data_IF_996434045146
#
_entry.id   IF_996434045146
#
_cell.length_a   1.000
_cell.length_b   1.000
_cell.length_c   1.000
_cell.angle_alpha   90.00
_cell.angle_beta   90.00
_cell.angle_gamma   90.00
#
_symmetry.space_group_name_H-M   'P 1'
#
loop_
_entity.id
_entity.type
_entity.pdbx_description
1 polymer ?
#
# COMPACT_ATOMS: atom_id res chain seq x y z
N UNK A 1 20.79 -25.29 25.59
CA UNK A 1 20.23 -25.47 24.02
C UNK A 1 18.87 -25.00 23.63
N UNK A 2 19.71 -23.70 23.19
CA UNK A 2 18.46 -22.63 22.32
C UNK A 2 18.23 -23.68 21.22
N UNK A 3 16.81 -24.01 21.35
CA UNK A 3 16.12 -24.23 19.97
C UNK A 3 16.11 -23.11 19.50
N UNK A 4 16.24 -22.86 18.08
CA UNK A 4 16.72 -21.77 17.47
C UNK A 4 15.06 -21.84 16.90
N UNK A 5 14.63 -20.70 17.37
CA UNK A 5 13.30 -19.56 16.88
C UNK A 5 13.14 -19.59 15.18
N UNK A 6 12.99 -20.66 14.55
CA UNK A 6 12.44 -20.84 13.50
C UNK A 6 11.11 -20.96 12.92
N UNK A 7 10.58 -19.65 12.40
CA UNK A 7 9.04 -19.68 12.09
C UNK A 7 8.63 -20.83 11.20
N UNK A 8 7.62 -21.72 12.09
CA UNK A 8 7.86 -22.78 11.05
C UNK A 8 6.97 -22.44 9.49
N UNK A 9 7.21 -22.89 8.59
CA UNK A 9 6.40 -22.57 6.86
C UNK A 9 4.90 -22.75 7.03
N UNK A 10 4.25 -23.53 8.19
CA UNK A 10 3.10 -23.19 8.13
C UNK A 10 2.39 -22.00 8.65
N UNK A 11 3.09 -21.74 9.90
CA UNK A 11 3.09 -20.15 10.50
C UNK A 11 3.30 -19.10 9.52
N UNK A 12 4.22 -19.06 9.08
CA UNK A 12 4.66 -18.12 7.89
C UNK A 12 3.59 -18.17 6.47
N UNK A 13 3.22 -19.10 6.18
CA UNK A 13 2.07 -19.31 5.02
C UNK A 13 0.83 -18.51 5.33
N UNK A 14 0.26 -18.90 6.57
CA UNK A 14 -0.63 -18.07 7.00
C UNK A 14 -0.71 -16.89 7.31
N UNK A 15 0.50 -16.38 7.93
CA UNK A 15 1.10 -14.75 8.12
C UNK A 15 0.89 -14.19 6.33
N UNK A 16 1.59 -14.85 5.40
CA UNK A 16 1.14 -14.22 4.13
C UNK A 16 -0.25 -14.22 3.61
N UNK A 17 -0.69 -15.67 3.94
CA UNK A 17 -2.19 -15.59 3.35
C UNK A 17 -3.16 -14.10 3.85
N UNK A 18 -2.96 -13.56 5.07
CA UNK A 18 -3.38 -13.00 6.35
C UNK A 18 -3.17 -11.57 5.33
N UNK A 19 -2.14 -11.12 4.74
CA UNK A 19 -1.73 -9.75 3.76
C UNK A 19 -2.01 -9.85 2.45
N UNK A 20 -2.17 -11.57 2.25
CA UNK A 20 -2.39 -11.63 0.65
C UNK A 20 -3.82 -11.43 0.28
N UNK A 21 -4.64 -12.13 1.17
CA UNK A 21 -6.32 -11.88 1.07
C UNK A 21 -6.61 -10.80 1.38
N UNK A 22 -6.30 -9.51 2.32
CA UNK A 22 -6.58 -8.22 2.43
C UNK A 22 -6.23 -6.78 1.61
N UNK A 23 -4.38 -7.28 1.11
CA UNK A 23 -4.77 -6.32 -0.29
C UNK A 23 -5.24 -6.95 -1.69
N UNK A 24 -5.67 -8.56 -1.95
CA UNK A 24 -6.11 -8.88 -3.06
C UNK A 24 -7.52 -8.20 -2.79
N UNK A 25 -8.45 -8.83 -1.47
CA UNK A 25 -9.56 -7.64 -1.99
C UNK A 25 -9.74 -6.17 -1.71
N UNK A 26 -8.89 -5.80 -1.19
CA UNK A 26 -8.97 -4.21 -1.69
C UNK A 26 -8.67 -3.91 -2.88
N UNK A 27 -7.56 -4.52 -3.55
CA UNK A 27 -7.81 -4.17 -4.84
C UNK A 27 -8.58 -4.76 -5.90
N UNK A 28 -8.83 -5.55 -5.51
CA UNK A 28 -10.05 -6.16 -6.52
C UNK A 28 -11.56 -5.57 -6.55
N UNK A 29 -11.91 -4.97 -5.57
CA UNK A 29 -13.25 -3.73 -4.81
C UNK A 29 -12.32 -2.50 -5.94
N UNK A 30 -10.93 -2.45 -6.40
CA UNK A 30 -10.93 -1.60 -6.86
C UNK A 30 -11.43 -1.23 -8.67
N UNK A 31 -11.40 -2.80 -8.90
CA UNK A 31 -11.62 -3.26 -10.29
C UNK A 31 -12.95 -2.94 -10.35
N UNK A 32 -13.89 -2.93 -9.76
CA UNK A 32 -15.33 -3.18 -9.88
C UNK A 32 -16.07 -1.79 -9.15
N UNK A 33 -15.50 -1.05 -8.24
CA UNK A 33 -16.62 -0.05 -7.60
C UNK A 33 -16.86 0.83 -8.92
N UNK A 34 -15.71 1.56 -10.07
CA UNK A 34 -16.23 2.63 -10.58
C UNK A 34 -17.40 2.00 -11.93
N UNK A 35 -17.51 0.70 -11.82
CA UNK A 35 -18.65 -0.15 -12.66
C UNK A 35 -19.85 0.15 -11.58
N UNK A 36 -19.77 -0.32 -10.94
CA UNK A 36 -20.42 -0.33 -9.56
C UNK A 36 -21.55 1.36 -9.76
N UNK A 37 -20.44 2.27 -8.93
CA UNK A 37 -20.59 3.43 -9.05
C UNK A 37 -21.38 4.11 -10.27
N UNK A 38 -21.10 3.92 -11.86
CA UNK A 38 -22.02 4.20 -12.78
C UNK A 38 -23.12 3.64 -12.85
N UNK A 39 -23.34 2.23 -12.13
CA UNK A 39 -24.94 1.50 -12.41
C UNK A 39 -25.74 2.37 -11.57
N UNK A 40 -25.28 2.64 -10.20
CA UNK A 40 -26.18 3.32 -9.09
C UNK A 40 -26.49 4.48 -9.52
N UNK A 41 -25.79 4.98 -10.45
CA UNK A 41 -26.13 6.50 -10.92
C UNK A 41 -25.02 7.75 -9.85
N UNK A 42 -24.43 7.30 -9.26
CA UNK A 42 -23.45 8.06 -8.68
C UNK A 42 -22.41 8.92 -9.07
N UNK A 43 -22.36 10.30 -8.72
CA UNK A 43 -21.25 10.58 -9.31
C UNK A 43 -19.65 9.94 -8.66
N UNK A 44 -19.00 9.87 -9.82
CA UNK A 44 -17.40 9.23 -9.13
C UNK A 44 -16.39 10.17 -8.04
N UNK A 45 -17.01 10.90 -7.75
CA UNK A 45 -16.27 11.72 -6.99
C UNK A 45 -16.24 11.08 -5.66
N UNK A 46 -18.06 10.80 -4.93
CA UNK A 46 -18.57 10.05 -4.13
C UNK A 46 -17.90 8.49 -3.99
N UNK A 47 -18.14 7.96 -5.07
CA UNK A 47 -16.75 6.50 -4.63
C UNK A 47 -15.45 6.49 -4.26
N UNK A 48 -14.57 7.69 -5.04
CA UNK A 48 -13.23 8.53 -4.14
C UNK A 48 -13.40 8.47 -3.10
N UNK A 49 -14.51 9.43 -2.58
CA UNK A 49 -14.17 9.85 -1.05
C UNK A 49 -14.70 9.04 -0.10
N UNK A 50 -15.70 8.14 -0.67
CA UNK A 50 -15.61 6.67 0.06
C UNK A 50 -14.44 5.55 0.49
N UNK A 51 -13.35 5.69 -0.52
CA UNK A 51 -12.30 5.11 -0.21
C UNK A 51 -11.13 6.06 0.63
N UNK A 52 -11.07 7.52 0.54
CA UNK A 52 -10.39 8.47 0.99
C UNK A 52 -11.08 8.54 2.88
N UNK A 53 -12.34 8.58 2.78
CA UNK A 53 -12.97 8.30 4.47
C UNK A 53 -11.72 6.87 4.77
N UNK A 54 -12.19 5.72 4.27
CA UNK A 54 -11.46 4.26 5.01
C UNK A 54 -9.92 4.68 5.10
N UNK A 55 -9.08 5.27 4.05
CA UNK A 55 -7.18 5.72 4.36
C UNK A 55 -7.28 6.79 5.46
N UNK A 56 -8.61 7.49 5.48
CA UNK A 56 -8.33 8.47 6.57
C UNK A 56 -8.55 7.86 8.17
N UNK A 57 -9.29 7.17 8.18
CA UNK A 57 -9.73 6.18 9.14
C UNK A 57 -8.21 5.31 9.93
N UNK A 58 -8.11 4.69 8.45
CA UNK A 58 -6.99 3.39 9.08
C UNK A 58 -5.41 4.81 9.24
N UNK A 59 -5.09 5.43 8.72
CA UNK A 59 -4.31 6.45 9.15
C UNK A 59 -4.29 7.00 10.46
N UNK A 60 -5.52 7.46 11.27
CA UNK A 60 -5.85 7.38 12.47
C UNK A 60 -5.45 6.45 13.57
N UNK A 61 -6.04 5.70 12.99
CA UNK A 61 -5.82 4.18 13.77
C UNK A 61 -4.76 3.24 14.03
N UNK A 62 -3.93 3.35 12.81
CA UNK A 62 -2.83 2.46 12.79
C UNK A 62 -1.95 2.41 14.05
N UNK A 63 -1.58 4.03 14.52
CA UNK A 63 -0.76 4.06 15.77
C UNK A 63 -1.62 3.59 16.96
N UNK A 64 -2.45 3.41 17.12
CA UNK A 64 -3.28 2.62 17.95
C UNK A 64 -3.25 1.21 18.21
N UNK A 65 -3.67 0.98 17.03
CA UNK A 65 -3.01 -0.29 16.97
C UNK A 65 -2.40 -1.27 17.33
N UNK A 66 -0.63 -0.38 16.31
CA UNK A 66 0.33 -0.47 17.18
C UNK A 66 0.73 -0.15 18.64
N UNK A 67 0.10 0.08 19.21
CA UNK A 67 0.64 0.07 20.27
C UNK A 67 0.09 -0.58 20.96
N UNK A 68 -1.14 -1.06 21.11
CA UNK A 68 -2.39 -1.81 21.86
C UNK A 68 -1.40 -3.62 21.11
N UNK A 69 -1.03 -3.61 20.22
CA UNK A 69 -0.90 -4.93 19.69
C UNK A 69 0.00 -5.64 20.40
N UNK A 70 1.19 -4.36 21.45
CA UNK A 70 2.01 -4.91 22.20
C UNK A 70 1.52 -5.82 23.81
N UNK A 71 0.34 -4.96 24.23
CA UNK A 71 -0.03 -5.12 25.36
C UNK A 71 -1.48 -6.49 25.15
N UNK A 72 -2.25 -6.59 23.75
CA UNK A 72 -2.94 -7.76 24.15
C UNK A 72 -3.08 -8.64 23.38
N UNK A 73 -1.50 -9.15 22.35
CA UNK A 73 -1.15 -9.75 21.76
C UNK A 73 -1.04 -9.60 20.16
N UNK A 74 -0.21 -10.42 19.56
CA UNK A 74 -0.17 -10.01 18.06
C UNK A 74 -1.05 -11.04 17.44
N UNK A 75 -1.84 -12.01 17.92
CA UNK A 75 -2.65 -12.77 17.02
C UNK A 75 -3.77 -11.95 17.59
N UNK A 76 -4.44 -12.12 18.46
CA UNK A 76 -5.28 -10.89 18.76
C UNK A 76 -5.84 -9.83 17.74
N UNK A 77 -4.69 -8.87 17.45
CA UNK A 77 -4.85 -7.92 16.78
C UNK A 77 -4.84 -8.59 15.02
N UNK A 78 -4.28 -9.52 14.90
CA UNK A 78 -4.52 -9.82 13.59
C UNK A 78 -5.88 -10.89 13.48
N UNK A 79 -6.43 -11.56 14.80
CA UNK A 79 -7.53 -11.91 14.22
C UNK A 79 -8.92 -10.64 13.89
N UNK A 80 -8.56 -9.44 14.93
CA UNK A 80 -9.19 -8.60 14.85
C UNK A 80 -9.59 -7.97 13.41
N UNK A 81 -8.36 -7.60 13.25
CA UNK A 81 -7.85 -6.92 11.67
C UNK A 81 -8.88 -7.88 10.54
N UNK A 82 -8.73 -8.92 10.61
CA UNK A 82 -8.91 -10.01 9.42
C UNK A 82 -10.48 -10.24 9.80
N UNK A 83 -11.29 -9.67 11.08
CA UNK A 83 -12.62 -10.41 11.31
C UNK A 83 -13.39 -9.04 11.03
N UNK A 84 -12.40 -7.83 11.22
CA UNK A 84 -12.94 -6.30 10.48
C UNK A 84 -13.28 -6.47 8.90
N UNK A 85 -12.08 -6.55 8.61
CA UNK A 85 -12.19 -6.83 7.03
C UNK A 85 -13.14 -8.10 6.36
N UNK A 86 -13.18 -9.02 6.91
CA UNK A 86 -14.25 -9.78 6.92
C UNK A 86 -15.65 -9.18 6.52
N UNK A 87 -16.17 -8.54 7.82
CA UNK A 87 -17.29 -8.04 8.15
C UNK A 87 -17.73 -6.75 7.24
N UNK A 88 -16.27 -6.13 7.08
CA UNK A 88 -16.88 -4.71 6.45
C UNK A 88 -17.41 -5.32 4.43
N UNK A 89 -16.02 -5.91 4.15
CA UNK A 89 -16.61 -6.86 2.92
C UNK A 89 -18.03 -7.35 2.78
N UNK A 90 -18.25 -8.08 3.92
CA UNK A 90 -19.66 -8.69 3.60
C UNK A 90 -21.02 -7.51 3.69
N UNK A 91 -20.78 -6.77 4.57
CA UNK A 91 -21.39 -5.52 4.77
C UNK A 91 -21.40 -4.06 3.19
N UNK A 92 -20.16 -4.68 3.26
CA UNK A 92 -19.97 -3.40 1.11
C UNK A 92 -20.49 -4.56 0.35
N UNK A 93 -20.26 -5.51 0.28
CA UNK A 93 -21.09 -6.41 -0.67
C UNK A 93 -22.81 -6.47 -0.86
N UNK A 94 -23.02 -6.34 0.51
CA UNK A 94 -24.61 -6.30 0.78
C UNK A 94 -25.21 -5.73 0.32
N UNK A 95 -25.03 -4.20 1.16
CA UNK A 95 -25.33 -2.67 0.61
C UNK A 95 -24.93 -2.74 -0.79
N UNK A 96 -24.10 -2.67 -1.19
CA UNK A 96 -24.14 -2.80 -2.88
C UNK A 96 -25.13 -3.83 -3.58
N UNK A 97 -25.22 -4.67 -3.03
CA UNK A 97 -26.27 -5.55 -3.90
C UNK A 97 -27.70 -5.02 -3.53
N UNK A 98 -28.19 -4.89 -2.10
CA UNK A 98 -29.51 -3.86 -2.29
C UNK A 98 -29.34 -2.46 -3.10
N UNK A 99 -28.27 -2.12 -2.83
CA UNK A 99 -28.48 -0.56 -4.15
C UNK A 99 -28.58 -1.19 -5.25
N UNK A 100 -28.05 -2.01 -6.36
CA UNK A 100 -28.15 -2.47 -7.23
C UNK A 100 -29.52 -2.95 -7.70
N UNK A 101 -29.87 -3.62 -6.59
CA UNK A 101 -31.46 -4.47 -6.81
C UNK A 101 -32.48 -3.50 -6.31
N UNK A 102 -32.56 -1.92 -6.65
CA UNK A 102 -33.17 -0.82 -6.09
C UNK A 102 -33.81 -0.50 -4.63
N UNK A 103 -33.20 -1.09 -3.78
CA UNK A 103 -33.54 -1.04 -2.14
C UNK A 103 -33.54 -0.11 -1.71
N UNK A 104 -32.52 0.56 -1.86
CA UNK A 104 -31.76 1.93 -1.87
C UNK A 104 -31.63 3.07 -2.76
N UNK A 105 -31.48 4.47 -2.76
CA UNK A 105 -31.12 5.00 -3.37
C UNK A 105 -29.50 5.39 -3.81
N UNK A 106 -29.19 5.55 -4.99
CA UNK A 106 -27.39 5.30 -5.20
C UNK A 106 -26.83 6.45 -4.16
N UNK A 107 -27.40 7.51 -3.87
CA UNK A 107 -26.68 8.29 -2.64
C UNK A 107 -26.72 7.32 -0.98
N UNK A 108 -27.87 6.61 -0.73
CA UNK A 108 -27.90 6.36 0.55
C UNK A 108 -26.78 4.94 0.32
N UNK A 109 -26.74 4.16 -0.78
CA UNK A 109 -25.97 3.00 -1.02
C UNK A 109 -24.58 3.31 -0.45
N UNK A 110 -24.04 4.40 -1.21
CA UNK A 110 -22.50 4.96 -0.87
C UNK A 110 -22.52 5.36 0.23
N UNK A 111 -23.47 5.90 1.03
CA UNK A 111 -23.36 6.35 2.37
C UNK A 111 -23.21 5.12 3.56
N UNK A 112 -24.23 4.22 3.09
CA UNK A 112 -23.94 2.80 4.17
C UNK A 112 -23.06 2.41 3.65
N UNK A 113 -22.20 2.23 2.47
CA UNK A 113 -21.41 1.54 2.34
C UNK A 113 -19.58 1.66 2.86
N UNK A 114 -19.34 3.14 2.68
CA UNK A 114 -18.79 4.26 2.95
C UNK A 114 -18.50 4.04 4.98
N UNK A 115 -20.01 3.57 5.79
CA UNK A 115 -19.63 3.65 7.07
C UNK A 115 -19.45 1.70 7.14
N UNK A 116 -20.07 0.63 6.31
CA UNK A 116 -19.28 -0.35 6.74
C UNK A 116 -17.47 -0.47 6.06
N UNK A 117 -17.24 0.19 5.44
CA UNK A 117 -15.98 0.67 4.95
C UNK A 117 -15.12 1.23 6.32
N UNK A 118 -15.75 1.89 6.93
CA UNK A 118 -15.19 2.03 8.60
C UNK A 118 -14.66 1.14 8.98
N UNK A 119 -15.48 0.39 8.91
CA UNK A 119 -15.35 -0.89 9.72
C UNK A 119 -13.89 -1.30 9.53
N UNK A 120 -13.45 -1.32 8.38
CA UNK A 120 -11.50 -2.22 7.91
C UNK A 120 -10.73 -0.70 8.23
N UNK A 121 -11.35 0.42 7.72
CA UNK A 121 -10.21 1.61 8.07
C UNK A 121 -10.14 1.65 10.15
N UNK A 122 -11.28 1.30 10.79
CA UNK A 122 -10.92 1.48 11.79
C UNK A 122 -10.09 0.04 12.39
N UNK A 123 -10.31 -0.98 12.24
CA UNK A 123 -9.78 -2.04 12.97
C UNK A 123 -8.91 -2.89 12.02
N UNK A 124 -9.15 -3.08 10.51
CA UNK A 124 -8.09 -3.55 9.70
C UNK A 124 -6.78 -2.78 9.71
N UNK A 125 -6.40 -1.86 10.23
CA UNK A 125 -4.98 -1.57 10.65
C UNK A 125 -4.40 -1.96 11.33
N UNK A 126 -4.77 -2.93 12.23
CA UNK A 126 -4.50 -3.95 13.52
C UNK A 126 -3.71 -4.67 13.30
N UNK A 127 -4.01 -5.51 11.53
CA UNK A 127 -3.44 -6.34 11.46
C UNK A 127 -2.37 -6.79 10.54
N UNK A 128 -1.43 -5.60 9.89
CA UNK A 128 0.15 -5.61 9.24
C UNK A 128 1.03 -4.99 10.46
N UNK A 129 0.70 -4.64 11.11
CA UNK A 129 2.06 -4.45 11.86
C UNK A 129 2.05 -5.10 13.24
N UNK A 130 0.97 -6.09 13.27
CA UNK A 130 0.68 -7.11 14.14
C UNK A 130 1.39 -8.65 13.15
N UNK A 131 1.02 -8.75 12.07
CA UNK A 131 2.15 -9.57 11.24
C UNK A 131 3.33 -9.48 11.30
N UNK A 132 3.78 -7.77 10.98
CA UNK A 132 5.32 -7.51 10.77
C UNK A 132 6.15 -8.13 12.15
N UNK A 133 5.52 -7.13 13.42
CA UNK A 133 6.05 -7.54 14.79
C UNK A 133 6.00 -8.67 15.15
N UNK A 134 5.39 -10.20 14.81
CA UNK A 134 4.79 -11.53 15.11
C UNK A 134 6.44 -11.86 14.24
N UNK A 135 6.48 -11.74 12.94
CA UNK A 135 7.76 -12.21 12.27
C UNK A 135 8.90 -11.40 13.06
N UNK A 136 9.00 -10.58 13.28
CA UNK A 136 10.28 -10.01 14.01
C UNK A 136 10.80 -9.79 15.34
N UNK A 137 9.77 -10.50 15.91
CA UNK A 137 10.22 -11.31 17.31
C UNK A 137 10.09 -13.00 17.29
N UNK A 138 10.25 -13.51 16.26
CA UNK A 138 10.17 -14.96 16.03
C UNK A 138 11.00 -15.19 14.82
N UNK A 139 12.34 -14.43 14.89
CA UNK A 139 12.99 -14.87 13.80
C UNK A 139 14.29 -14.14 14.26
N UNK A 140 15.49 -14.58 13.80
CA UNK A 140 16.88 -14.39 13.98
C UNK A 140 17.35 -13.31 13.55
N UNK A 141 18.29 -12.30 13.69
CA UNK A 141 19.02 -11.18 12.72
C UNK A 141 19.61 -11.46 11.14
N UNK A 142 19.89 -12.69 11.19
CA UNK A 142 20.25 -13.11 10.19
C UNK A 142 18.77 -13.28 9.05
N UNK A 143 17.70 -14.14 9.76
CA UNK A 143 16.43 -14.86 8.75
C UNK A 143 15.37 -13.84 8.45
N UNK A 144 15.81 -12.64 9.69
CA UNK A 144 14.56 -11.52 9.97
C UNK A 144 14.11 -10.47 8.62
N UNK A 145 15.01 -10.26 7.55
CA UNK A 145 15.04 -9.11 6.85
C UNK A 145 14.54 -10.18 5.85
N UNK A 146 14.97 -11.93 5.85
CA UNK A 146 13.93 -12.61 4.28
C UNK A 146 12.61 -12.79 4.78
N UNK A 147 12.34 -13.25 6.23
CA UNK A 147 10.99 -13.16 6.54
C UNK A 147 9.80 -12.17 6.45
N UNK A 148 10.66 -10.77 6.51
CA UNK A 148 9.45 -9.75 6.60
C UNK A 148 9.76 -9.22 4.76
N UNK A 149 10.77 -9.85 4.03
CA UNK A 149 10.29 -9.47 2.94
C UNK A 149 9.27 -10.26 2.36
N UNK A 150 9.65 -11.83 2.74
CA UNK A 150 8.36 -12.45 2.34
C UNK A 150 6.68 -11.62 2.57
N UNK A 151 6.99 -11.44 3.82
CA UNK A 151 5.58 -10.99 4.29
C UNK A 151 4.73 -9.63 3.54
N UNK A 152 6.36 -8.67 2.87
CA UNK A 152 6.25 -7.52 1.94
C UNK A 152 5.39 -7.59 0.60
N UNK A 153 6.47 -9.12 0.25
CA UNK A 153 5.99 -9.89 -0.85
C UNK A 153 4.58 -10.09 -1.50
N UNK A 154 3.69 -11.03 -0.32
CA UNK A 154 2.61 -11.28 -0.28
C UNK A 154 1.56 -10.28 -0.09
N UNK A 155 1.45 -9.07 0.63
CA UNK A 155 1.05 -7.67 -0.01
C UNK A 155 1.03 -7.17 -1.64
N UNK A 156 2.23 -7.10 -2.33
CA UNK A 156 2.87 -7.39 -3.27
C UNK A 156 1.73 -7.70 -4.38
N UNK A 157 1.98 -9.60 -3.86
CA UNK A 157 1.44 -10.30 -5.06
C UNK A 157 -0.08 -10.26 -5.04
N UNK A 158 -0.64 -9.77 -4.03
CA UNK A 158 -2.11 -9.57 -3.31
C UNK A 158 -2.71 -8.41 -4.36
N UNK A 159 -1.34 -7.02 -4.76
CA UNK A 159 -1.70 -6.22 -5.74
C UNK A 159 -2.03 -6.49 -6.59
N UNK A 160 -1.54 -7.41 -7.01
CA UNK A 160 -1.81 -8.05 -8.54
C UNK A 160 -2.96 -8.82 -8.78
N UNK A 161 -2.97 -10.02 -7.73
CA UNK A 161 -4.22 -11.26 -7.66
C UNK A 161 -5.56 -10.65 -7.44
N UNK A 162 -5.84 -9.40 -6.74
CA UNK A 162 -6.96 -8.96 -6.81
C UNK A 162 -7.83 -8.32 -7.94
N UNK A 163 -6.88 -7.81 -8.69
CA UNK A 163 -7.68 -7.93 -10.34
C UNK A 163 -7.46 -8.02 -11.16
N UNK A 164 -6.80 -9.41 -11.07
CA UNK A 164 -6.62 -10.66 -11.89
C UNK A 164 -7.95 -11.49 -11.61
N UNK A 165 -8.07 -11.47 -10.25
CA UNK A 165 -9.62 -12.57 -9.82
C UNK A 165 -10.69 -11.58 -9.97
N UNK A 166 -10.77 -10.40 -9.58
CA UNK A 166 -11.85 -9.80 -10.26
C UNK A 166 -12.63 -9.89 -11.17
N UNK A 167 -12.48 -9.68 -12.41
CA UNK A 167 -13.47 -10.34 -13.26
C UNK A 167 -14.02 -11.87 -13.45
N UNK A 168 -12.96 -12.49 -12.76
CA UNK A 168 -13.44 -14.23 -12.53
C UNK A 168 -14.52 -14.62 -11.42
N UNK A 169 -14.37 -13.54 -10.66
CA UNK A 169 -15.11 -13.63 -9.56
C UNK A 169 -17.02 -12.69 -9.67
N UNK A 170 -16.91 -12.35 -10.99
CA UNK A 170 -18.02 -11.61 -11.36
C UNK A 170 -19.13 -13.10 -11.97
N UNK A 171 -19.67 -13.35 -11.56
CA UNK A 171 -20.53 -15.05 -11.62
C UNK A 171 -22.09 -15.08 -11.71
N UNK A 172 -22.60 -15.49 -12.90
CA UNK A 172 -24.30 -15.40 -12.90
C UNK A 172 -24.80 -14.99 -11.21
N UNK A 173 -25.95 -14.21 -10.76
CA UNK A 173 -26.60 -14.15 -9.24
C UNK A 173 -25.77 -13.27 -8.65
N UNK A 174 -24.06 -13.29 -8.76
CA UNK A 174 -23.47 -11.99 -7.89
C UNK A 174 -23.38 -11.09 -8.80
N UNK A 175 -23.11 -11.14 -10.24
CA UNK A 175 -22.69 -9.97 -10.91
C UNK A 175 -21.29 -8.92 -9.83
N UNK A 176 -21.21 -8.08 -10.54
CA UNK A 176 -19.75 -6.97 -9.67
C UNK A 176 -20.15 -7.13 -8.10
N UNK A 177 -21.07 -7.97 -6.90
CA UNK A 177 -20.52 -8.25 -6.15
C UNK A 177 -19.89 -9.62 -5.45
N UNK A 178 -19.79 -10.57 -6.68
CA UNK A 178 -18.61 -11.59 -6.56
C UNK A 178 -17.72 -11.47 -5.76
N UNK A 179 -16.58 -10.60 -6.05
CA UNK A 179 -15.17 -10.32 -5.60
C UNK A 179 -15.71 -10.02 -3.88
N UNK A 180 -16.65 -9.22 -3.49
CA UNK A 180 -16.83 -9.01 -2.42
C UNK A 180 -17.11 -9.39 -1.70
N UNK A 181 -17.99 -11.17 -2.19
CA UNK A 181 -18.43 -12.30 -1.52
C UNK A 181 -17.49 -13.45 -1.07
N UNK A 182 -16.56 -13.49 -2.34
CA UNK A 182 -15.39 -14.30 -2.04
C UNK A 182 -14.39 -13.73 -1.59
N UNK A 183 -14.08 -12.75 -1.53
CA UNK A 183 -13.11 -12.35 -0.33
C UNK A 183 -13.19 -12.15 0.94
N UNK A 184 -14.62 -11.73 1.15
CA UNK A 184 -15.50 -12.21 2.63
C UNK A 184 -15.37 -13.87 3.00
N UNK A 185 -15.55 -14.80 2.00
CA UNK A 185 -15.27 -16.06 2.50
C UNK A 185 -13.53 -16.21 2.64
N UNK A 186 -13.19 -16.00 2.14
CA UNK A 186 -11.21 -15.70 1.63
C UNK A 186 -11.08 -15.67 3.56
N UNK A 187 -11.56 -14.58 3.67
CA UNK A 187 -10.97 -13.89 4.98
C UNK A 187 -11.06 -14.26 5.89
N UNK A 188 -13.07 -14.92 5.71
CA UNK A 188 -13.40 -15.95 7.44
C UNK A 188 -12.13 -17.12 7.31
N UNK A 189 -12.38 -17.44 6.27
CA UNK A 189 -11.50 -19.21 5.72
C UNK A 189 -9.84 -18.42 6.55
N UNK A 190 -9.07 -17.83 6.38
CA UNK A 190 -8.14 -16.83 6.82
C UNK A 190 -8.25 -17.03 8.35
N UNK A 191 -8.75 -16.35 8.55
CA UNK A 191 -9.40 -15.66 10.59
C UNK A 191 -9.60 -17.31 10.77
N UNK A 192 -10.38 -18.19 10.83
CA UNK A 192 -10.74 -19.41 11.23
C UNK A 192 -9.18 -20.18 11.38
N UNK A 193 -8.78 -20.20 10.57
CA UNK A 193 -7.07 -20.90 10.31
C UNK A 193 -6.37 -20.34 11.28
N UNK A 194 -6.26 -18.52 11.31
CA UNK A 194 -5.50 -18.18 12.28
C UNK A 194 -5.81 -18.17 13.84
N UNK A 195 -7.12 -18.46 13.83
CA UNK A 195 -7.62 -19.23 15.72
C UNK A 195 -7.33 -20.16 15.85
N UNK A 196 -7.22 -21.20 14.77
CA UNK A 196 -7.38 -22.32 15.07
C UNK A 196 -5.31 -23.14 14.83
N UNK A 197 -4.95 -22.24 14.19
CA UNK A 197 -3.20 -22.76 13.99
C UNK A 197 -2.08 -22.08 14.58
N UNK A 198 -2.87 -20.87 14.96
CA UNK A 198 -1.81 -20.31 14.97
C UNK A 198 -1.29 -19.73 16.97
N UNK A 199 -0.33 -19.97 17.31
CA UNK A 199 -0.17 -20.33 19.08
C UNK A 199 -0.73 -18.76 19.75
N UNK A 200 -0.94 -18.63 20.97
CA UNK A 200 -1.23 -18.06 21.41
C UNK A 200 0.06 -17.00 21.66
N UNK A 201 0.33 -15.71 22.18
CA UNK A 201 1.33 -14.87 22.50
C UNK A 201 1.70 -15.44 23.83
N UNK A 202 2.73 -15.39 23.76
CA UNK A 202 3.58 -15.46 25.10
C UNK A 202 4.04 -14.00 25.66
N UNK A 203 3.58 -13.82 26.43
CA UNK A 203 4.24 -11.85 27.06
C UNK A 203 6.08 -12.15 26.86
N UNK A 204 6.34 -13.11 26.86
CA UNK A 204 8.09 -12.70 26.58
C UNK A 204 8.53 -12.18 25.22
N UNK A 205 7.69 -11.96 24.57
CA UNK A 205 7.85 -11.66 23.01
C UNK A 205 7.62 -10.12 22.85
N UNK A 206 6.60 -9.62 23.79
CA UNK A 206 6.19 -8.54 23.85
C UNK A 206 7.25 -7.59 23.97
N UNK A 207 7.44 -6.43 23.66
CA UNK A 207 8.41 -5.59 23.74
C UNK A 207 9.64 -5.85 22.61
N UNK A 208 9.69 -6.58 22.06
CA UNK A 208 10.68 -6.41 20.75
C UNK A 208 10.17 -6.46 19.39
N UNK A 209 10.65 -5.39 18.89
CA UNK A 209 10.57 -4.89 17.25
C UNK A 209 9.37 -3.71 17.43
N UNK A 210 9.57 -2.57 17.50
CA UNK A 210 8.70 -1.68 16.67
C UNK A 210 8.81 -1.80 15.12
N UNK A 211 7.53 -2.05 15.08
CA UNK A 211 7.62 -1.86 13.02
C UNK A 211 6.37 -1.30 12.67
N UNK A 212 7.08 -0.43 11.81
CA UNK A 212 5.71 0.87 11.24
C UNK A 212 5.43 0.09 9.90
N UNK A 213 4.09 0.27 9.58
CA UNK A 213 3.49 -0.42 8.60
C UNK A 213 2.66 1.24 7.98
N UNK A 214 2.90 1.14 6.87
CA UNK A 214 2.48 2.37 5.95
C UNK A 214 1.04 1.78 5.57
N UNK A 215 0.24 2.30 5.74
CA UNK A 215 -1.32 1.94 4.69
C UNK A 215 -0.93 1.49 3.33
N UNK A 216 -1.01 0.39 2.34
CA UNK A 216 -0.81 0.50 1.13
C UNK A 216 0.60 0.44 0.45
N UNK A 217 1.39 0.36 1.33
CA UNK A 217 2.58 0.28 0.96
C UNK A 217 3.27 -1.43 1.08
N UNK A 218 3.97 -1.81 -0.02
CA UNK A 218 4.25 -3.19 -0.03
C UNK A 218 6.11 -2.85 0.34
N UNK A 219 6.35 -1.59 0.40
CA UNK A 219 7.96 -0.98 0.52
C UNK A 219 8.10 -1.11 2.25
N UNK A 220 8.23 -2.00 2.82
CA UNK A 220 9.32 -2.12 4.15
C UNK A 220 10.52 -2.44 3.25
N UNK A 221 11.30 -2.05 2.46
CA UNK A 221 12.67 -2.56 2.19
C UNK A 221 14.03 -3.35 3.20
N UNK A 222 14.19 -4.03 3.54
CA UNK A 222 14.28 -4.83 4.83
C UNK A 222 16.41 -5.09 4.86
N UNK A 223 16.64 -4.70 3.31
CA UNK A 223 17.72 -4.56 3.10
C UNK A 223 18.53 -3.28 3.47
N UNK A 224 18.34 -2.85 4.07
CA UNK A 224 19.02 -1.67 5.03
C UNK A 224 19.81 -1.92 6.49
N UNK A 225 19.38 -3.23 7.06
CA UNK A 225 20.36 -3.70 7.57
C UNK A 225 21.75 -4.40 6.97
N UNK A 226 22.70 -3.56 6.99
CA UNK A 226 24.19 -3.55 6.53
C UNK A 226 24.71 -4.64 7.65
N UNK A 227 24.91 -6.03 6.89
CA UNK A 227 25.66 -6.94 7.33
C UNK A 227 27.28 -6.42 8.13
N UNK A 228 27.67 -6.21 9.22
CA UNK A 228 28.96 -6.51 9.81
C UNK A 228 29.42 -7.71 9.39
N UNK A 229 30.69 -6.97 8.10
CA UNK A 229 31.98 -8.41 7.71
C UNK A 229 32.82 -8.94 8.80
N UNK A 230 32.50 -8.58 10.21
CA UNK A 230 33.23 -8.79 11.56
C UNK A 230 32.34 -9.91 12.49
N UNK A 231 31.63 -10.78 12.03
CA UNK A 231 30.77 -11.97 12.80
C UNK A 231 31.51 -11.94 14.53
N UNK A 232 31.70 -10.54 15.53
CA UNK A 232 32.25 -10.90 16.48
C UNK A 232 30.48 -10.80 17.03
N UNK A 233 30.43 -11.62 18.53
CA UNK A 233 29.12 -10.98 18.95
C UNK A 233 29.54 -10.13 20.12
N UNK A 234 28.94 -8.73 19.56
CA UNK A 234 29.13 -7.49 20.44
C UNK A 234 27.65 -7.77 21.45
N UNK A 235 28.90 -8.46 22.67
CA UNK A 235 27.33 -7.92 23.84
C UNK A 235 26.47 -6.62 24.01
N UNK A 236 25.25 -7.52 23.80
CA UNK A 236 23.98 -6.52 23.34
C UNK A 236 24.34 -5.42 24.89
N UNK A 237 24.53 -4.09 24.62
CA UNK A 237 24.55 -3.51 25.72
C UNK A 237 22.80 -3.51 26.21
N UNK A 238 23.30 -3.64 27.67
CA UNK A 238 21.77 -3.70 28.02
C UNK A 238 20.88 -2.18 27.76
N UNK A 239 19.62 -2.82 27.92
CA UNK A 239 18.98 -1.67 26.90
C UNK A 239 18.95 -0.81 28.21
N UNK A 240 20.54 0.25 27.97
CA UNK A 240 20.16 1.59 29.18
C UNK A 240 19.01 2.50 28.81
N UNK A 241 17.92 2.82 29.73
CA UNK A 241 16.68 3.48 29.28
C UNK A 241 16.67 4.78 28.50
N UNK A 242 16.72 4.52 27.26
CA UNK A 242 16.51 5.47 26.10
C UNK A 242 16.65 6.84 26.23
N UNK A 243 17.37 7.61 27.03
CA UNK A 243 17.26 9.07 27.64
C UNK A 243 15.78 9.89 26.76
N UNK A 244 14.88 10.01 27.05
CA UNK A 244 13.79 10.67 26.65
C UNK A 244 14.56 12.53 26.44
N UNK A 245 15.32 12.76 25.99
CA UNK A 245 16.77 13.81 25.31
C UNK A 245 16.71 13.92 24.03
N UNK A 246 16.68 13.19 22.94
CA UNK A 246 17.24 13.67 21.67
C UNK A 246 16.49 14.59 21.17
N UNK A 247 16.19 15.43 20.53
CA UNK A 247 15.33 16.68 19.96
C UNK A 247 14.42 15.57 18.70
N UNK A 248 13.19 15.95 19.05
CA UNK A 248 12.24 15.14 18.12
C UNK A 248 12.41 15.72 16.55
N UNK A 249 12.57 14.63 16.08
CA UNK A 249 12.89 14.49 14.53
C UNK A 249 11.34 15.52 13.73
N UNK A 250 11.79 16.38 13.22
CA UNK A 250 10.93 17.51 12.63
C UNK A 250 10.53 17.15 11.38
N UNK A 251 9.61 18.03 10.33
CA UNK A 251 9.29 17.34 9.29
C UNK A 251 9.88 18.43 8.08
N UNK A 252 10.35 19.43 9.01
CA UNK A 252 11.34 20.86 8.48
C UNK A 252 12.49 20.37 8.37
N UNK A 253 13.04 19.22 8.93
CA UNK A 253 14.94 18.96 9.21
C UNK A 253 15.27 19.35 7.67
N UNK A 254 16.09 19.48 7.65
CA UNK A 254 17.18 19.91 6.64
C UNK A 254 17.20 18.70 6.14
N UNK A 255 17.45 17.65 6.33
CA UNK A 255 18.28 16.19 5.69
C UNK A 255 17.18 15.44 5.18
N UNK A 256 15.90 15.57 5.50
CA UNK A 256 14.64 15.12 4.99
C UNK A 256 13.76 15.64 3.72
N UNK A 257 13.77 17.22 4.17
CA UNK A 257 12.56 17.99 3.20
C UNK A 257 12.78 17.52 2.28
N UNK A 258 13.69 17.48 1.30
CA UNK A 258 13.94 17.30 0.02
C UNK A 258 13.21 15.69 -0.27
N UNK A 259 13.74 15.06 0.65
CA UNK A 259 12.89 13.14 -0.09
C UNK A 259 11.51 13.18 0.75
N UNK A 260 11.08 14.51 1.60
CA UNK A 260 9.76 14.14 2.55
C UNK A 260 8.59 14.94 0.82
N UNK A 261 9.18 16.25 0.38
CA UNK A 261 8.61 16.80 -0.36
C UNK A 261 8.67 16.00 -1.32
N UNK A 262 9.73 15.74 -2.12
CA UNK A 262 9.77 14.62 -3.55
C UNK A 262 8.22 13.19 -3.34
N UNK A 263 8.07 12.58 -1.80
CA UNK A 263 7.84 11.53 -1.36
C UNK A 263 5.84 12.33 -1.31
N UNK A 264 5.98 13.61 -0.61
CA UNK A 264 4.80 14.13 -1.01
C UNK A 264 4.10 14.33 -2.67
N UNK A 265 4.72 15.05 -3.40
CA UNK A 265 4.35 14.94 -4.49
C UNK A 265 4.36 13.96 -5.29
N UNK A 266 5.33 12.94 -5.63
CA UNK A 266 5.26 11.76 -6.27
C UNK A 266 3.96 10.66 -5.56
N UNK A 267 3.82 10.94 -4.36
CA UNK A 267 2.33 10.02 -3.56
C UNK A 267 1.48 10.53 -3.77
N UNK A 268 1.03 12.20 -4.15
CA UNK A 268 -0.16 12.36 -5.06
C UNK A 268 -0.35 12.40 -6.29
N UNK A 269 0.74 12.12 -7.02
CA UNK A 269 0.46 11.74 -8.00
C UNK A 269 -0.02 10.67 -9.08
N UNK A 270 0.75 9.23 -7.33
CA UNK A 270 0.16 8.06 -7.95
C UNK A 270 -1.32 7.55 -7.94
N UNK A 271 -1.42 8.36 -5.96
CA UNK A 271 -3.24 8.35 -5.57
C UNK A 271 -4.19 8.93 -6.92
N UNK A 272 -4.08 10.40 -7.57
CA UNK A 272 -4.82 10.33 -8.43
C UNK A 272 -4.89 9.55 -9.37
N UNK A 273 -3.43 9.32 -10.23
CA UNK A 273 -3.66 8.10 -11.47
C UNK A 273 -4.64 7.13 -10.83
N UNK A 274 -4.03 6.28 -9.49
CA UNK A 274 -5.48 5.34 -9.06
C UNK A 274 -6.52 5.85 -8.85
N UNK A 275 -7.46 6.93 -8.71
CA UNK A 275 -8.53 7.06 -8.66
C UNK A 275 -9.06 7.52 -9.48
N UNK A 276 -8.50 7.49 -10.72
CA UNK A 276 -9.15 8.53 -12.01
C UNK A 276 -9.06 7.23 -13.11
N UNK A 277 -8.10 5.60 -13.10
CA UNK A 277 -8.20 5.12 -14.06
C UNK A 277 -9.12 4.46 -14.35
N UNK A 278 -10.17 3.96 -13.40
CA UNK A 278 -10.96 3.44 -13.72
C UNK A 278 -12.50 4.10 -14.57
N UNK A 279 -12.55 5.46 -14.19
CA UNK A 279 -13.43 6.30 -14.31
C UNK A 279 -12.53 6.54 -15.93
N UNK A 280 -11.61 6.71 -16.12
CA UNK A 280 -10.67 7.00 -17.51
C UNK A 280 -11.30 6.03 -18.73
N UNK A 281 -10.85 4.93 -18.16
CA UNK A 281 -11.32 3.74 -18.99
C UNK A 281 -13.07 3.42 -19.34
N UNK A 282 -13.88 3.78 -18.44
CA UNK A 282 -15.28 3.36 -18.85
C UNK A 282 -15.29 4.52 -19.60
N UNK A 283 -14.79 6.46 -19.80
CA UNK A 283 -15.10 7.13 -20.31
C UNK A 283 -14.67 6.76 -21.70
N UNK A 284 -13.14 6.44 -22.26
CA UNK A 284 -12.67 6.39 -23.21
C UNK A 284 -12.94 5.11 -24.15
N UNK A 285 -13.79 4.13 -23.78
CA UNK A 285 -14.06 3.05 -24.10
C UNK A 285 -15.64 3.05 -24.03
N UNK A 286 -16.05 3.79 -24.40
CA UNK A 286 -17.61 4.02 -23.94
C UNK A 286 -18.57 3.18 -23.19
N UNK A 287 -17.81 2.50 -22.33
CA UNK A 287 -18.28 1.23 -21.36
C UNK A 287 -18.90 1.79 -20.43
N UNK A 288 -19.35 3.22 -19.98
CA UNK A 288 -20.77 3.71 -18.88
C UNK A 288 -21.77 3.27 -19.19
N UNK A 289 -22.49 2.62 -20.48
CA UNK A 289 -23.15 2.05 -20.55
C UNK A 289 -23.73 0.37 -20.84
N UNK A 290 -22.36 0.13 -20.14
CA UNK A 290 -22.21 -1.50 -19.82
C UNK A 290 -21.13 -1.50 -18.98
N UNK A 291 -21.27 -1.29 -17.59
CA UNK A 291 -20.38 -1.17 -16.60
C UNK A 291 -19.78 -2.42 -16.44
N UNK A 292 -21.07 -3.31 -16.26
CA UNK A 292 -20.51 -5.24 -16.42
C UNK A 292 -19.30 -5.48 -16.95
N UNK A 293 -19.01 -5.34 -18.19
CA UNK A 293 -18.48 -5.08 -19.43
C UNK A 293 -16.77 -4.11 -18.99
N UNK A 294 -17.19 -3.14 -18.45
CA UNK A 294 -15.62 -2.55 -18.07
C UNK A 294 -15.05 -3.11 -16.68
N UNK A 295 -15.36 -3.48 -15.86
CA UNK A 295 -14.61 -4.48 -14.76
C UNK A 295 -13.63 -5.36 -15.47
N UNK A 296 -13.73 -6.23 -16.29
CA UNK A 296 -12.73 -6.76 -16.94
C UNK A 296 -11.68 -5.71 -17.40
N UNK A 297 -11.97 -5.23 -18.13
CA UNK A 297 -11.13 -3.74 -18.71
C UNK A 297 -10.08 -3.12 -17.20
N UNK A 298 -10.70 -2.85 -16.34
CA UNK A 298 -10.66 -2.27 -15.34
C UNK A 298 -9.30 -3.31 -14.52
N UNK A 299 -9.99 -4.51 -14.38
CA UNK A 299 -8.93 -5.31 -13.62
C UNK A 299 -7.82 -5.71 -14.57
N UNK A 300 -7.71 -5.96 -15.76
CA UNK A 300 -6.41 -6.42 -16.37
C UNK A 300 -5.69 -5.15 -16.83
N UNK A 301 -5.93 -3.53 -16.61
CA UNK A 301 -5.09 -2.45 -16.51
C UNK A 301 -4.35 -2.37 -15.28
N UNK A 302 -4.97 -2.45 -14.18
CA UNK A 302 -4.53 -2.44 -12.99
C UNK A 302 -3.85 -3.84 -12.37
N UNK A 303 -4.06 -4.81 -13.27
CA UNK A 303 -3.19 -5.84 -13.02
C UNK A 303 -1.55 -5.63 -13.67
N UNK A 304 -1.90 -5.21 -14.92
CA UNK A 304 -0.63 -5.03 -15.79
C UNK A 304 0.29 -3.64 -14.86
N UNK A 305 -0.60 -3.34 -14.35
CA UNK A 305 0.41 -1.50 -13.40
C UNK A 305 0.87 -2.57 -12.21
N UNK A 306 0.19 -3.30 -11.41
CA UNK A 306 0.82 -3.84 -10.41
C UNK A 306 2.07 -4.93 -10.79
N UNK A 307 1.99 -5.76 -11.81
CA UNK A 307 3.24 -6.50 -12.26
C UNK A 307 4.23 -5.31 -13.10
N UNK A 308 4.18 -4.19 -13.67
CA UNK A 308 5.06 -3.51 -13.42
C UNK A 308 5.75 -2.79 -12.55
N UNK A 309 5.17 -2.69 -11.85
CA UNK A 309 5.68 -2.13 -9.81
C UNK A 309 6.34 -2.92 -9.55
N UNK A 310 6.08 -4.80 -9.36
CA UNK A 310 6.51 -5.85 -8.85
C UNK A 310 7.96 -6.14 -9.67
N UNK A 311 7.80 -5.80 -10.71
CA UNK A 311 8.72 -5.78 -12.07
C UNK A 311 10.05 -4.61 -11.65
N UNK A 312 9.77 -3.50 -11.23
CA UNK A 312 10.12 -2.44 -10.80
C UNK A 312 11.21 -3.06 -9.30
N UNK A 313 10.37 -3.27 -8.59
CA UNK A 313 10.42 -3.77 -7.25
C UNK A 313 11.91 -4.60 -7.09
N UNK A 314 11.48 -5.98 -7.44
CA UNK A 314 12.20 -6.97 -7.79
C UNK A 314 13.42 -7.24 -8.69
N UNK A 315 13.09 -6.68 -9.66
CA UNK A 315 13.69 -6.37 -11.66
C UNK A 315 14.67 -5.83 -10.96
N UNK A 316 14.21 -4.47 -11.65
CA UNK A 316 15.17 -3.19 -12.08
C UNK A 316 15.98 -3.26 -11.10
N UNK A 317 15.33 -2.58 -9.57
CA UNK A 317 16.24 -1.96 -8.65
C UNK A 317 17.12 -2.70 -8.18
N UNK A 318 17.55 -4.26 -8.03
CA UNK A 318 18.35 -5.17 -7.63
C UNK A 318 19.52 -5.41 -9.09
N UNK A 319 18.95 -5.48 -10.20
CA UNK A 319 19.45 -5.68 -11.51
C UNK A 319 20.73 -4.68 -11.68
N UNK A 320 19.50 -3.20 -11.43
CA UNK A 320 20.59 -2.23 -11.98
C UNK A 320 21.05 -1.21 -10.73
N UNK A 321 21.15 -2.01 -9.60
CA UNK A 321 21.68 -1.49 -8.32
C UNK A 321 21.55 -0.26 -8.13
N UNK A 322 20.41 0.51 -8.64
CA UNK A 322 20.20 1.67 -8.53
C UNK A 322 19.93 2.36 -6.85
N UNK A 323 20.23 3.83 -6.50
CA UNK A 323 20.78 3.54 -5.55
C UNK A 323 19.20 4.74 -5.04
N UNK A 324 18.75 5.30 -4.12
CA UNK A 324 17.75 6.58 -4.12
C UNK A 324 17.58 7.45 -4.91
N UNK A 325 18.19 8.18 -4.93
CA UNK A 325 18.14 9.25 -5.77
C UNK A 325 17.97 9.03 -7.01
N UNK A 326 18.79 7.73 -7.34
CA UNK A 326 18.53 7.35 -9.13
C UNK A 326 17.33 6.61 -9.32
N UNK A 327 16.41 5.81 -8.20
CA UNK A 327 15.42 5.14 -8.31
C UNK A 327 13.90 6.43 -8.52
N UNK A 328 14.54 7.37 -7.70
CA UNK A 328 13.69 8.12 -7.83
C UNK A 328 13.26 9.24 -8.89
N UNK A 329 14.22 9.64 -9.21
CA UNK A 329 14.98 9.95 -10.34
C UNK A 329 14.31 9.62 -11.83
N UNK A 330 14.52 8.57 -11.88
CA UNK A 330 14.04 7.57 -13.05
C UNK A 330 12.45 7.07 -13.05
N UNK A 331 12.16 7.16 -11.44
CA UNK A 331 10.40 6.99 -11.41
C UNK A 331 9.86 7.71 -11.95
N UNK A 332 9.96 9.05 -11.44
CA UNK A 332 9.48 9.80 -11.65
C UNK A 332 9.28 10.47 -13.34
N UNK A 333 11.04 10.04 -13.62
CA UNK A 333 10.84 10.52 -15.55
C UNK A 333 9.83 9.30 -16.20
N UNK A 334 9.48 8.73 -15.65
CA UNK A 334 8.91 7.27 -16.30
C UNK A 334 7.40 7.32 -16.17
N UNK A 335 7.17 7.88 -14.85
CA UNK A 335 5.76 8.87 -14.43
C UNK A 335 5.22 9.84 -15.83
N UNK A 336 6.67 11.02 -15.87
CA UNK A 336 6.06 11.74 -17.16
C UNK A 336 5.80 11.31 -18.63
N UNK A 337 6.80 10.43 -18.61
CA UNK A 337 6.51 9.49 -19.94
C UNK A 337 5.49 8.39 -20.14
N UNK A 338 5.03 8.46 -18.99
CA UNK A 338 3.39 7.38 -18.58
C UNK A 338 2.14 7.85 -19.01
N UNK A 339 2.21 9.43 -18.59
CA UNK A 339 0.88 10.46 -18.19
C UNK A 339 0.52 10.75 -19.82
N UNK A 340 1.58 10.73 -20.61
CA UNK A 340 1.67 11.12 -22.04
C UNK A 340 0.46 9.93 -22.73
N UNK A 341 0.53 8.54 -23.14
CA UNK A 341 0.00 7.96 -23.44
C UNK A 341 -1.93 7.89 -22.67
N UNK A 342 -1.77 7.95 -21.33
CA UNK A 342 -2.65 8.07 -20.78
C UNK A 342 -3.61 9.32 -20.63
N UNK A 343 -3.24 10.27 -21.27
CA UNK A 343 -4.30 11.89 -21.29
C UNK A 343 -4.86 11.85 -23.00
N UNK A 344 -4.22 10.85 -24.05
CA UNK A 344 -3.85 10.88 -25.32
C UNK A 344 -5.11 10.05 -25.35
N UNK A 345 -4.62 8.55 -24.91
CA UNK A 345 -4.82 7.15 -25.46
C UNK A 345 -6.48 7.14 -25.58
N UNK A 346 -7.19 6.83 -26.34
CA UNK A 346 -8.40 6.35 -26.78
C UNK A 346 -9.05 5.22 -26.92
N UNK A 347 -7.67 4.02 -26.82
CA UNK A 347 -8.12 2.59 -26.62
C UNK A 347 -7.31 1.79 -25.65
N UNK A 348 -7.92 0.47 -25.22
CA UNK A 348 -7.43 -0.11 -24.08
C UNK A 348 -5.81 -0.52 -23.86
N UNK A 349 -5.08 -0.54 -25.21
CA UNK A 349 -3.69 -0.79 -24.70
C UNK A 349 -2.85 0.36 -24.82
N UNK A 350 -2.92 1.02 -25.23
CA UNK A 350 -2.86 3.03 -25.12
C UNK A 350 -2.87 3.26 -23.62
N UNK A 351 -3.47 2.95 -23.16
CA UNK A 351 -3.89 3.26 -22.00
C UNK A 351 -3.07 2.25 -20.93
N UNK A 352 -3.39 0.89 -20.88
CA UNK A 352 -2.84 -0.38 -20.37
C UNK A 352 -1.19 0.02 -20.53
N UNK A 353 -0.71 0.61 -22.03
CA UNK A 353 0.97 0.82 -21.61
C UNK A 353 1.35 2.24 -21.07
N UNK A 354 0.44 3.11 -20.88
CA UNK A 354 0.37 4.64 -20.41
C UNK A 354 0.47 4.03 -19.29
N UNK A 355 -0.35 3.31 -18.49
CA UNK A 355 -0.45 3.01 -16.70
C UNK A 355 0.20 2.11 -16.58
N UNK A 356 1.25 1.15 -16.93
CA UNK A 356 1.98 0.27 -17.04
C UNK A 356 3.95 1.10 -16.45
N UNK A 357 3.39 2.02 -17.48
CA UNK A 357 4.87 2.59 -17.49
C UNK A 357 4.64 3.37 -16.53
N UNK A 358 3.41 4.59 -16.12
CA UNK A 358 3.75 5.42 -14.86
C UNK A 358 3.91 3.99 -13.81
N UNK A 359 3.14 3.28 -13.52
CA UNK A 359 3.09 2.25 -12.32
C UNK A 359 4.37 1.73 -11.96
N UNK A 360 5.34 1.28 -13.47
CA UNK A 360 6.80 1.33 -13.21
C UNK A 360 7.83 2.05 -12.86
N UNK A 361 7.40 3.59 -12.94
CA UNK A 361 7.93 4.89 -12.41
C UNK A 361 7.71 4.75 -10.73
N UNK A 362 6.21 4.49 -10.52
CA UNK A 362 5.90 4.17 -9.12
C UNK A 362 6.36 3.06 -8.28
N UNK A 363 6.75 2.00 -8.82
CA UNK A 363 7.52 1.20 -8.62
C UNK A 363 9.35 1.21 -8.31
N UNK A 364 9.79 2.18 -8.74
CA UNK A 364 11.29 2.62 -8.59
C UNK A 364 11.06 3.72 -7.55
N UNK A 365 9.86 4.98 -7.48
CA UNK A 365 10.05 6.01 -6.85
C UNK A 365 9.61 5.80 -5.30
N UNK A 366 9.03 4.69 -4.60
CA UNK A 366 8.56 4.43 -3.79
C UNK A 366 9.85 4.11 -3.10
N UNK A 367 9.84 2.76 -3.20
CA UNK A 367 11.63 2.67 -2.27
C UNK A 367 12.92 3.68 -2.40
N UNK A 368 12.99 4.04 -3.93
CA UNK A 368 13.93 5.26 -3.89
C UNK A 368 13.74 6.38 -2.71
N UNK A 369 12.35 7.05 -2.53
CA UNK A 369 12.54 8.15 -1.31
C UNK A 369 12.21 7.09 -0.41
N UNK A 370 11.87 6.49 0.35
CA UNK A 370 12.08 5.83 1.48
C UNK A 370 13.23 5.52 1.84
N UNK A 371 13.62 4.66 1.18
CA UNK A 371 15.08 4.67 1.89
C UNK A 371 15.95 5.88 1.71
N UNK A 372 16.34 6.91 1.08
CA UNK A 372 16.95 8.38 0.95
C UNK A 372 16.38 8.89 2.08
N UNK A 373 15.14 9.20 2.67
CA UNK A 373 14.79 9.45 3.87
C UNK A 373 15.56 8.67 5.34
N UNK A 374 15.54 7.20 5.19
CA UNK A 374 15.90 6.51 5.67
C UNK A 374 17.43 6.81 6.07
N UNK A 375 18.16 6.57 4.92
CA UNK A 375 19.78 6.85 4.77
C UNK A 375 20.04 8.39 5.48
N UNK A 376 19.15 9.52 5.37
CA UNK A 376 19.52 10.69 5.48
C UNK A 376 19.17 10.93 6.59
N UNK A 377 19.00 10.65 8.13
CA UNK A 377 19.33 10.18 9.30
C UNK A 377 20.11 8.90 9.77
N UNK A 378 20.60 9.29 11.54
CA UNK A 378 21.40 8.48 12.21
C UNK A 378 20.46 7.26 12.73
N UNK A 379 20.82 6.42 12.65
CA UNK A 379 20.27 5.02 13.33
C UNK A 379 19.13 4.81 14.49
N UNK A 380 19.92 5.93 15.25
CA UNK A 380 18.76 5.85 16.58
C UNK A 380 17.71 7.20 15.88
N UNK A 381 17.61 7.85 14.72
CA UNK A 381 16.52 8.42 14.48
C UNK A 381 15.55 7.59 13.50
N UNK A 382 15.95 6.95 12.81
CA UNK A 382 15.41 5.87 11.87
C UNK A 382 13.85 5.18 12.00
N UNK A 383 13.43 5.31 13.35
CA UNK A 383 12.56 4.85 13.55
C UNK A 383 11.44 6.28 13.52
N UNK A 384 11.98 7.29 13.85
CA UNK A 384 11.13 8.87 14.23
C UNK A 384 11.17 9.26 12.18
N UNK A 385 12.19 8.71 11.50
CA UNK A 385 11.98 9.03 10.08
C UNK A 385 11.27 7.90 9.14
N UNK A 386 10.73 7.14 9.69
CA UNK A 386 10.07 5.87 9.01
C UNK A 386 8.95 6.26 9.38
N UNK A 387 8.37 6.99 10.72
CA UNK A 387 7.08 7.44 11.00
C UNK A 387 6.32 8.50 10.10
N UNK A 388 7.33 9.31 9.96
CA UNK A 388 6.64 10.53 9.04
C UNK A 388 7.14 9.94 8.18
N UNK A 389 7.50 9.55 6.72
CA UNK A 389 7.79 8.99 5.73
C UNK A 389 6.42 8.09 5.76
N UNK A 390 5.63 6.96 6.54
CA UNK A 390 4.57 6.84 6.64
C UNK A 390 3.67 7.67 6.77
N UNK A 391 3.33 8.78 7.03
CA UNK A 391 2.55 9.94 6.91
C UNK A 391 2.87 10.10 5.75
N UNK A 392 4.09 10.70 5.28
CA UNK A 392 3.81 11.54 4.14
C UNK A 392 2.98 9.99 3.12
N UNK A 393 3.41 9.00 3.02
CA UNK A 393 2.73 7.61 2.52
C UNK A 393 0.98 7.90 2.95
N UNK A 394 0.57 8.03 3.53
CA UNK A 394 -0.67 7.75 4.29
C UNK A 394 -1.49 8.93 3.69
N UNK A 395 -0.87 9.86 3.71
CA UNK A 395 -1.52 11.41 3.73
C UNK A 395 -1.84 11.70 2.03
N UNK A 396 -1.70 10.81 0.80
CA UNK A 396 -1.70 11.01 -0.29
C UNK A 396 -3.31 10.33 -0.99
N UNK A 397 -3.60 9.10 0.14
CA UNK A 397 -4.88 8.60 -0.01
C UNK A 397 -5.73 8.91 0.55
N UNK A 398 -5.97 9.76 1.23
CA UNK A 398 -6.78 10.81 2.03
C UNK A 398 -7.75 11.49 1.03
N UNK A 399 -6.96 12.18 0.27
CA UNK A 399 -7.37 13.23 -0.73
C UNK A 399 -7.38 13.27 -1.65
N UNK A 400 -6.03 13.00 -2.35
CA UNK A 400 -5.65 13.39 -3.98
C UNK A 400 -6.40 12.43 -4.80
N UNK A 401 -7.05 11.06 -4.42
CA UNK A 401 -8.13 10.02 -5.51
C UNK A 401 -9.27 11.07 -5.62
N UNK A 402 -9.95 11.54 -4.74
CA UNK A 402 -11.26 12.54 -4.54
C UNK A 402 -11.23 13.93 -5.43
N UNK A 403 -9.89 14.25 -5.16
CA UNK A 403 -9.70 15.20 -5.59
C UNK A 403 -9.02 14.81 -7.59
N UNK A 404 -8.53 14.28 -7.73
CA UNK A 404 -8.12 13.89 -9.25
C UNK A 404 -9.23 13.76 -9.98
N UNK A 405 -10.29 12.61 -9.29
CA UNK A 405 -11.44 12.30 -10.17
C UNK A 405 -12.49 13.52 -10.15
N UNK A 406 -12.49 14.69 -9.80
CA UNK A 406 -13.02 15.88 -9.73
C UNK A 406 -12.42 16.94 -10.49
N UNK A 407 -11.11 16.63 -10.79
CA UNK A 407 -10.37 17.56 -11.68
C UNK A 407 -10.48 16.70 -13.22
N UNK A 408 -10.66 15.54 -13.15
CA UNK A 408 -11.31 14.59 -14.56
C UNK A 408 -12.36 14.94 -14.65
N UNK A 409 -13.45 14.91 -14.06
CA UNK A 409 -14.54 15.35 -14.32
C UNK A 409 -15.38 16.68 -14.51
N UNK A 410 -14.23 17.81 -14.03
CA UNK A 410 -14.32 19.32 -14.76
C UNK A 410 -14.19 19.56 -15.91
N UNK A 411 -12.18 18.51 -16.27
CA UNK A 411 -12.10 18.06 -17.46
C UNK A 411 -11.21 17.56 -17.51
N UNK A 412 -10.87 16.64 -18.79
CA UNK A 412 -9.93 15.28 -19.27
C UNK A 412 -9.10 15.63 -18.72
N UNK A 413 -8.60 16.86 -19.09
CA UNK A 413 -6.81 17.24 -19.28
C UNK A 413 -6.26 17.71 -17.70
N UNK A 414 -6.92 18.28 -16.91
CA UNK A 414 -6.92 19.15 -15.53
C UNK A 414 -5.88 17.68 -14.82
N UNK A 415 -6.56 16.44 -14.55
CA UNK A 415 -5.91 15.22 -13.72
C UNK A 415 -5.03 15.07 -14.32
N UNK A 416 -4.32 14.84 -15.53
CA UNK A 416 -3.24 14.60 -16.16
C UNK A 416 -2.32 15.72 -15.81
N UNK A 417 -2.61 17.08 -16.30
CA UNK A 417 -1.87 18.33 -16.31
C UNK A 417 -1.11 18.40 -14.78
N UNK A 418 -2.05 17.90 -13.80
CA UNK A 418 -1.59 18.13 -12.20
C UNK A 418 -1.08 16.60 -12.28
N UNK A 419 -0.83 15.72 -12.70
CA UNK A 419 -0.34 14.76 -12.05
C UNK A 419 1.24 14.59 -12.82
N UNK A 420 1.36 15.30 -13.74
CA UNK A 420 2.49 15.69 -14.37
C UNK A 420 2.94 16.82 -13.95
N UNK A 421 2.65 18.23 -13.58
CA UNK A 421 3.65 19.38 -12.67
C UNK A 421 3.84 18.42 -11.91
N UNK A 422 3.08 17.68 -10.75
CA UNK A 422 3.37 16.55 -9.57
C UNK A 422 4.73 15.88 -9.80
N UNK A 423 4.96 15.44 -10.94
CA UNK A 423 5.96 13.93 -11.07
C UNK A 423 7.13 14.97 -11.98
N UNK A 424 6.92 16.60 -12.50
CA UNK A 424 8.19 17.64 -12.93
C UNK A 424 8.36 18.28 -11.71
N UNK A 425 7.61 18.23 -10.65
CA UNK A 425 8.20 19.04 -9.39
C UNK A 425 8.70 18.10 -8.82
N UNK A 426 9.01 16.72 -8.49
CA UNK A 426 9.36 15.53 -7.71
C UNK A 426 10.94 15.47 -8.46
N UNK A 427 10.86 15.42 -9.87
CA UNK A 427 11.99 15.12 -10.67
C UNK A 427 13.36 16.12 -10.59
N UNK A 428 12.35 17.76 -10.31
CA UNK A 428 12.84 19.09 -10.28
C UNK A 428 13.89 19.12 -8.34
N UNK A 429 12.91 18.48 -7.95
CA UNK A 429 12.94 18.76 -6.03
C UNK A 429 14.65 17.71 -5.83
N UNK A 430 14.24 16.29 -6.88
CA UNK A 430 14.87 15.56 -6.30
C UNK A 430 16.70 15.83 -7.31
N UNK A 431 16.68 16.72 -8.19
CA UNK A 431 17.88 17.04 -9.10
C UNK A 431 18.40 18.24 -8.23
N UNK A 432 17.70 19.15 -7.28
CA UNK A 432 18.51 20.50 -6.84
C UNK A 432 18.57 20.36 -5.45
N UNK A 433 17.90 19.28 -4.70
CA UNK A 433 18.04 18.98 -3.43
C UNK A 433 18.57 18.04 -3.05
N UNK A 434 18.64 16.73 -3.53
CA UNK A 434 19.06 15.52 -3.01
C UNK A 434 20.70 15.78 -3.84
N UNK A 435 21.63 16.10 -3.15
CA UNK A 435 22.95 15.56 -2.95
C UNK A 435 23.09 14.44 -3.14
N UNK A 436 23.88 13.45 -3.73
CA UNK A 436 24.37 12.03 -3.58
C UNK A 436 25.60 12.38 -2.46
N UNK A 437 25.43 11.68 -1.35
CA UNK A 437 26.80 12.18 -0.64
C UNK A 437 27.83 11.21 -1.33
N UNK A 438 29.10 12.03 -0.93
CA UNK A 438 30.53 11.89 -1.98
C UNK A 438 31.13 10.71 -1.24
N UNK A 439 30.76 9.57 -1.93
CA UNK A 439 31.52 8.70 -1.52
C UNK A 439 32.95 9.33 -1.19
N UNK A 440 33.56 8.68 0.13
CA UNK A 440 34.78 9.27 0.83
C UNK A 440 35.84 8.34 0.49
N UNK A 441 36.52 8.51 -0.22
CA UNK A 441 37.39 7.66 -0.93
C UNK A 441 38.08 6.84 0.91
N UNK A 442 37.78 5.08 0.62
CA UNK A 442 38.38 4.70 1.46
C UNK A 442 39.85 4.53 1.27
N UNK A 443 40.88 5.52 2.56
CA UNK A 443 41.97 5.47 2.49
C UNK A 443 42.20 3.56 2.86
N UNK A 444 42.46 2.84 1.77
CA UNK A 444 43.73 1.92 2.49
C UNK A 444 44.70 2.06 1.99
N UNK A 445 45.48 2.72 3.44
CA UNK A 445 46.76 2.69 3.38
C UNK A 445 47.11 1.61 3.95
#
# INVERSE_FOLDING_TARGET
MHEKDHLPPERMALLFAVMLVTAAGNTAMQSVMPSIGTHLGIADVWVSLAYSWSALLWMLMAPYWARRSDRRGRKAMMALGMAAFALSFSLCGLTLFAGLHGVFGGTATILIFAAARSLYGMFGSASPPAVQAYVASRTGPEERTQALSLVASSFGLGTVLGPALAPLLIVPGLGLIGPFAAFSVFALLVLVTLRLRLPDDDPRFAGRGEVMAAPFSASSNPRLVEDHPDGSPDELPEAEPQHAGGDRLRWSDPRLRGWLAAGVLGGHAQSILLGVIGFLLLDRLGLRHQPDAAAGSIGLVLMCGAIATLLAQWGLIPMLRLGPRASTLWGMGLCCIGTVPLATGLDLHTITVGFAICSLGFGLFRPGFTSGASLAVGRAEQGQAAGIVAAVNGSAYIVAPAIGVWLYNHSHWLAWIVVEALAIGAVVLCVLLMRTPLRTPSHHA
#
